data_IF_390280508435
#
_entry.id   IF_390280508435
#
_cell.length_a   1.000
_cell.length_b   1.000
_cell.length_c   1.000
_cell.angle_alpha   90.00
_cell.angle_beta   90.00
_cell.angle_gamma   90.00
#
_symmetry.space_group_name_H-M   'P 1'
#
loop_
_entity.id
_entity.type
_entity.pdbx_description
1 polymer ?
#
# COMPACT_ATOMS: atom_id res chain seq x y z
N UNK A 1 -18.42 5.23 -12.76
CA UNK A 1 -17.00 4.93 -12.55
C UNK A 1 -17.41 3.25 -11.32
N UNK A 2 -16.84 2.28 -11.96
CA UNK A 2 -17.17 1.00 -11.55
C UNK A 2 -15.68 0.62 -10.46
N UNK A 3 -16.27 0.57 -9.44
CA UNK A 3 -14.71 0.40 -8.50
C UNK A 3 -14.72 -0.88 -8.03
N UNK A 4 -15.37 -2.05 -8.65
CA UNK A 4 -15.38 -3.22 -7.63
C UNK A 4 -15.39 -3.09 -6.20
N UNK A 5 -14.79 -3.79 -5.25
CA UNK A 5 -14.93 -3.61 -3.48
C UNK A 5 -14.95 -1.90 -3.82
N UNK A 6 -15.52 -1.75 -2.81
CA UNK A 6 -15.21 -0.15 -2.24
C UNK A 6 -13.89 0.25 -1.35
N UNK A 7 -13.52 1.44 -1.91
CA UNK A 7 -12.27 1.69 -1.03
C UNK A 7 -11.98 2.89 -0.69
N UNK A 8 -10.76 2.06 0.65
CA UNK A 8 -10.64 3.68 1.63
C UNK A 8 -9.69 3.84 0.68
N UNK A 9 -9.29 5.43 0.72
CA UNK A 9 -7.95 6.30 0.31
C UNK A 9 -7.58 6.89 1.61
N UNK A 10 -6.79 7.32 1.61
CA UNK A 10 -5.73 8.23 2.44
C UNK A 10 -6.48 9.71 2.25
N UNK A 11 -6.97 10.26 3.03
CA UNK A 11 -7.69 11.29 3.39
C UNK A 11 -5.95 13.04 3.25
N UNK A 12 -5.81 13.02 1.48
CA UNK A 12 -4.34 14.04 1.14
C UNK A 12 -3.82 15.24 1.98
N UNK A 13 -4.73 15.42 2.16
CA UNK A 13 -4.69 17.33 3.34
C UNK A 13 -4.60 16.98 4.70
N UNK A 14 -4.69 15.30 5.25
CA UNK A 14 -4.25 14.64 6.48
C UNK A 14 -2.63 14.22 6.61
N UNK A 15 -2.67 13.51 5.42
CA UNK A 15 -1.46 12.78 5.53
C UNK A 15 -0.18 13.25 4.67
N UNK A 16 -1.04 14.20 3.52
CA UNK A 16 0.22 15.09 2.57
C UNK A 16 -0.15 16.54 2.73
N UNK A 17 -0.05 16.95 3.85
CA UNK A 17 -0.66 18.41 4.19
C UNK A 17 0.07 19.17 3.13
N UNK A 18 -0.71 20.35 2.26
CA UNK A 18 0.38 21.38 1.64
C UNK A 18 1.11 22.07 2.61
N UNK A 19 2.23 22.65 1.97
CA UNK A 19 3.61 23.51 2.50
C UNK A 19 3.03 24.31 3.95
N UNK A 20 1.73 25.12 3.14
CA UNK A 20 1.43 25.97 4.55
C UNK A 20 0.08 25.63 5.35
N UNK A 21 -0.12 24.65 5.58
CA UNK A 21 -1.06 23.41 6.05
C UNK A 21 -0.05 22.26 7.15
N UNK A 22 1.13 22.29 6.98
CA UNK A 22 2.28 21.25 7.81
C UNK A 22 2.28 22.20 9.15
N UNK A 23 2.33 21.09 9.72
CA UNK A 23 2.67 21.52 11.59
C UNK A 23 3.61 20.94 11.79
N UNK A 24 4.26 21.19 12.93
CA UNK A 24 5.03 20.05 13.48
C UNK A 24 4.50 19.19 14.55
N UNK A 25 3.27 19.37 14.46
CA UNK A 25 2.65 18.74 15.71
C UNK A 25 1.60 17.53 14.75
N UNK A 26 1.51 17.50 13.91
CA UNK A 26 0.62 16.58 12.87
C UNK A 26 1.51 15.45 12.36
N UNK A 27 1.09 13.70 12.57
CA UNK A 27 1.59 12.99 12.46
C UNK A 27 2.32 12.88 10.82
N UNK A 28 3.33 12.67 10.69
CA UNK A 28 3.89 11.74 9.24
C UNK A 28 3.33 10.66 9.30
N UNK A 29 3.13 10.27 7.53
CA UNK A 29 2.68 9.45 7.18
C UNK A 29 2.93 7.80 7.46
N UNK A 30 4.19 8.14 7.87
CA UNK A 30 5.17 6.52 8.91
C UNK A 30 4.47 6.66 9.88
N UNK A 31 3.95 7.70 10.62
CA UNK A 31 3.74 7.29 12.02
C UNK A 31 2.08 6.84 12.42
N UNK A 32 1.53 7.23 10.98
CA UNK A 32 0.49 6.71 10.70
C UNK A 32 0.65 5.45 11.15
N UNK A 33 0.82 5.14 9.96
CA UNK A 33 0.97 3.52 10.01
C UNK A 33 1.59 2.91 10.88
N UNK A 34 2.69 3.54 11.55
CA UNK A 34 3.49 2.72 12.91
C UNK A 34 1.99 2.57 13.89
N UNK A 35 0.99 3.41 14.25
CA UNK A 35 -0.29 3.68 15.15
C UNK A 35 -0.83 2.25 14.51
N UNK A 36 -1.35 2.34 13.04
CA UNK A 36 -2.28 1.66 12.82
C UNK A 36 -1.62 -0.02 13.05
N UNK A 37 -0.24 -0.47 12.90
CA UNK A 37 0.00 -1.20 12.87
C UNK A 37 0.29 -1.77 14.26
N UNK A 38 0.56 -0.94 15.03
CA UNK A 38 0.88 -1.41 16.96
C UNK A 38 -0.21 -1.08 17.53
N UNK A 39 -1.63 -1.08 16.60
CA UNK A 39 -2.92 -1.54 17.20
C UNK A 39 -3.32 -2.87 16.88
N UNK A 40 -2.61 -3.49 15.47
CA UNK A 40 -3.31 -4.57 14.90
C UNK A 40 -2.72 -6.28 15.56
N UNK A 41 -3.90 -6.89 16.28
CA UNK A 41 -3.69 -8.08 16.81
C UNK A 41 -3.48 -9.13 15.60
N UNK A 42 -3.60 -8.77 14.38
CA UNK A 42 -4.14 -10.28 13.09
C UNK A 42 -5.13 -10.48 12.79
N UNK A 43 -6.65 -10.03 14.26
CA UNK A 43 -7.90 -10.51 13.46
C UNK A 43 -8.60 -8.90 14.09
N UNK A 44 -7.95 -7.83 13.92
CA UNK A 44 -9.07 -6.69 14.19
C UNK A 44 -8.52 -5.44 13.43
N UNK A 45 -8.73 -6.17 11.95
CA UNK A 45 -7.91 -5.22 10.70
C UNK A 45 -9.20 -4.56 10.67
N UNK A 46 -10.73 -4.88 10.64
CA UNK A 46 -11.69 -3.86 10.35
C UNK A 46 -11.87 -2.73 11.13
N UNK A 47 -12.15 -3.34 12.67
CA UNK A 47 -11.70 -2.36 13.49
C UNK A 47 -10.91 -1.46 13.45
N UNK A 48 -9.67 -1.40 13.34
CA UNK A 48 -8.53 -0.56 12.60
C UNK A 48 -8.79 0.60 11.72
N UNK A 49 -9.40 0.00 10.61
CA UNK A 49 -9.52 1.02 9.30
C UNK A 49 -11.01 1.69 9.61
N UNK A 50 -11.73 1.27 10.46
CA UNK A 50 -12.89 2.14 11.01
C UNK A 50 -12.47 2.94 11.88
N UNK A 51 -11.01 2.63 12.87
CA UNK A 51 -11.10 4.06 13.61
C UNK A 51 -10.13 5.04 13.19
N UNK A 52 -9.33 4.58 12.12
CA UNK A 52 -8.69 5.72 11.31
C UNK A 52 -9.35 6.36 10.55
N UNK A 53 -10.44 5.54 10.24
CA UNK A 53 -11.51 6.40 9.59
C UNK A 53 -12.22 7.72 9.98
N UNK A 54 -12.31 7.17 11.00
CA UNK A 54 -13.79 8.02 11.90
C UNK A 54 -12.17 9.25 12.84
N UNK A 55 -11.59 8.99 12.80
CA UNK A 55 -10.25 9.70 13.22
C UNK A 55 -9.95 10.74 12.33
N UNK A 56 -10.56 10.44 10.74
CA UNK A 56 -10.93 11.03 9.83
C UNK A 56 -9.31 11.07 8.90
N UNK A 57 -8.70 10.09 8.80
CA UNK A 57 -7.24 9.80 7.93
C UNK A 57 -7.33 9.23 6.43
N UNK A 58 -8.97 8.16 6.55
CA UNK A 58 -9.63 8.09 5.40
C UNK A 58 -10.86 8.49 4.65
N UNK A 59 -10.59 8.79 3.42
CA UNK A 59 -12.36 8.92 2.31
C UNK A 59 -12.89 7.54 2.14
N UNK A 60 -13.39 7.37 1.69
CA UNK A 60 -14.52 7.07 1.01
C UNK A 60 -15.06 7.70 -0.18
N UNK A 61 -15.21 7.29 -1.60
CA UNK A 61 -15.94 7.90 -2.60
C UNK A 61 -17.68 8.02 -2.20
N UNK A 62 -18.36 6.84 -2.18
CA UNK A 62 -19.49 6.79 -2.08
C UNK A 62 -19.85 6.38 -1.14
N UNK A 63 -19.28 4.64 -0.69
CA UNK A 63 -19.86 3.72 0.43
C UNK A 63 -18.90 4.59 1.66
N UNK A 64 -19.86 4.77 3.01
CA UNK A 64 -19.22 5.40 4.06
C UNK A 64 -18.68 4.14 4.42
N UNK A 65 -19.05 2.93 4.28
CA UNK A 65 -18.33 1.53 5.08
C UNK A 65 -17.34 0.71 4.00
N UNK A 66 -16.76 1.49 2.99
CA UNK A 66 -15.79 1.08 2.51
C UNK A 66 -14.88 0.07 3.39
N UNK A 67 -13.91 -1.32 3.40
CA UNK A 67 -12.93 -1.69 3.97
C UNK A 67 -12.03 -2.15 3.22
N UNK A 68 -11.89 -1.83 2.13
CA UNK A 68 -10.81 -2.33 1.06
C UNK A 68 -9.90 -1.21 0.66
N UNK A 69 -8.80 -1.21 1.71
CA UNK A 69 -8.04 0.11 1.40
C UNK A 69 -7.10 -0.01 0.27
N UNK A 70 -6.81 0.66 -0.44
CA UNK A 70 -6.05 1.50 -1.71
C UNK A 70 -5.09 2.48 -1.47
N UNK A 71 -3.93 2.15 -1.27
CA UNK A 71 -2.46 2.54 -0.84
C UNK A 71 -2.38 4.11 -1.63
N UNK A 72 -3.16 4.60 -1.85
CA UNK A 72 -3.91 6.18 -2.68
C UNK A 72 -4.41 6.85 -1.82
N UNK A 73 -4.22 8.25 -2.45
CA UNK A 73 -5.08 9.54 -1.62
C UNK A 73 -5.69 10.12 -2.37
N UNK A 74 -6.52 10.39 -1.92
CA UNK A 74 -7.83 11.49 -2.43
C UNK A 74 -8.24 12.40 -1.35
N UNK A 75 -8.36 13.66 -2.06
CA UNK A 75 -8.37 14.81 -1.85
C UNK A 75 -9.62 15.33 -1.64
N UNK A 76 -10.54 15.84 -0.44
CA UNK A 76 -11.85 16.56 -0.26
C UNK A 76 -12.62 17.23 -1.23
N UNK A 77 -12.00 18.04 -1.91
CA UNK A 77 -12.65 17.98 -3.61
C UNK A 77 -12.72 17.63 -4.58
N UNK A 78 -11.40 16.77 -4.48
CA UNK A 78 -11.54 15.55 -5.77
C UNK A 78 -12.88 14.36 -5.53
N UNK A 79 -13.06 14.42 -4.05
CA UNK A 79 -14.08 13.32 -4.18
C UNK A 79 -15.28 13.92 -4.61
N UNK A 80 -15.51 15.25 -4.18
CA UNK A 80 -17.15 15.70 -4.30
C UNK A 80 -16.99 16.03 -5.51
N UNK A 81 -15.85 16.20 -6.69
CA UNK A 81 -15.86 16.08 -7.64
C UNK A 81 -16.14 14.74 -8.73
N UNK A 82 -15.61 13.84 -8.05
CA UNK A 82 -16.38 12.25 -8.61
C UNK A 82 -17.49 12.07 -8.21
N UNK A 83 -18.04 12.27 -6.96
CA UNK A 83 -19.50 12.45 -6.63
C UNK A 83 -20.61 13.18 -7.35
N UNK A 84 -20.04 14.40 -7.67
CA UNK A 84 -20.62 15.46 -8.60
C UNK A 84 -21.18 14.43 -9.85
N UNK A 85 -19.78 14.19 -10.98
CA UNK A 85 -19.53 14.34 -12.08
C UNK A 85 -20.01 12.56 -12.57
N UNK A 86 -20.07 11.53 -11.58
CA UNK A 86 -19.71 10.29 -12.07
C UNK A 86 -21.02 9.54 -11.52
N UNK A 87 -21.66 8.85 -12.44
CA UNK A 87 -22.59 7.41 -12.04
C UNK A 87 -21.59 6.54 -11.50
N UNK A 88 -21.18 6.33 -9.45
CA UNK A 88 -20.53 5.18 -9.04
C UNK A 88 -21.32 4.06 -9.50
N UNK A 89 -20.72 2.80 -9.78
CA UNK A 89 -21.06 1.40 -8.97
C UNK A 89 -20.09 1.03 -7.94
N UNK A 90 -20.71 0.82 -7.47
CA UNK A 90 -19.79 0.50 -5.41
C UNK A 90 -20.17 -1.43 -5.14
N UNK A 91 -19.14 -1.62 -4.99
CA UNK A 91 -19.07 -3.58 -4.85
C UNK A 91 -19.88 -4.05 -5.83
N UNK A 92 -19.45 -4.08 -6.77
CA UNK A 92 -19.78 -4.77 -8.23
C UNK A 92 -18.38 -4.26 -9.13
N UNK A 93 -18.23 -5.27 -9.74
CA UNK A 93 -17.22 -5.52 -11.02
C UNK A 93 -17.52 -5.53 -12.74
N UNK A 94 -16.77 -4.96 -13.20
CA UNK A 94 -17.22 -4.69 -14.83
C UNK A 94 -16.11 -6.36 -15.02
N UNK A 95 -17.47 -7.13 -15.64
CA UNK A 95 -17.32 -8.52 -16.23
C UNK A 95 -17.21 -8.46 -18.23
N UNK A 96 -17.65 -7.16 -18.71
CA UNK A 96 -17.52 -7.20 -20.23
C UNK A 96 -18.74 -6.28 -20.94
N UNK A 97 -18.89 -6.69 -22.10
CA UNK A 97 -19.64 -5.67 -23.18
C UNK A 97 -20.45 -6.60 -24.09
N UNK A 98 -21.43 -6.56 -24.06
CA UNK A 98 -22.38 -6.67 -25.35
C UNK A 98 -22.88 -6.10 -25.73
N UNK A 99 -22.64 -6.10 -27.33
CA UNK A 99 -23.33 -5.23 -28.36
C UNK A 99 -24.77 -5.82 -28.70
N UNK A 100 -25.90 -5.20 -28.70
CA UNK A 100 -27.17 -5.32 -28.60
C UNK A 100 -27.64 -4.74 -30.26
N UNK A 101 -26.85 -4.06 -30.68
CA UNK A 101 -27.24 -3.70 -32.11
C UNK A 101 -27.55 -2.10 -32.35
N UNK A 102 -28.51 -1.56 -31.30
CA UNK A 102 -28.76 -0.11 -31.27
C UNK A 102 -28.78 0.30 -29.54
N UNK A 103 -28.01 -0.72 -28.82
CA UNK A 103 -27.24 -0.63 -27.76
C UNK A 103 -25.92 -1.24 -26.97
N UNK A 104 -25.38 -0.28 -26.51
CA UNK A 104 -24.08 -1.00 -25.44
C UNK A 104 -24.78 -1.48 -24.59
N UNK A 105 -24.59 -3.08 -23.90
CA UNK A 105 -24.54 -3.49 -22.68
C UNK A 105 -23.32 -3.72 -22.08
N UNK A 106 -23.67 -2.96 -20.66
CA UNK A 106 -22.01 -3.36 -19.65
C UNK A 106 -22.61 -4.43 -18.87
N UNK A 107 -22.27 -5.23 -18.99
CA UNK A 107 -22.15 -6.19 -17.73
C UNK A 107 -21.50 -6.74 -16.68
N UNK A 108 -22.25 -6.51 -15.44
CA UNK A 108 -21.78 -6.45 -14.18
C UNK A 108 -21.65 -7.86 -13.18
N UNK A 109 -20.79 -7.98 -12.52
CA UNK A 109 -20.40 -9.48 -11.57
C UNK A 109 -21.88 -9.86 -10.75
N UNK A 110 -22.09 -9.18 -10.66
CA UNK A 110 -24.00 -9.18 -9.73
C UNK A 110 -24.57 -9.70 -10.40
N UNK A 111 -24.27 -10.15 -11.84
CA UNK A 111 -25.44 -9.84 -12.82
C UNK A 111 -26.33 -8.84 -13.08
N UNK A 112 -26.13 -7.63 -12.81
CA UNK A 112 -26.46 -6.30 -13.29
C UNK A 112 -26.35 -6.17 -14.22
N UNK A 113 -26.60 -5.17 -14.85
CA UNK A 113 -26.28 -4.47 -15.97
C UNK A 113 -26.63 -2.74 -16.45
N UNK A 114 -26.04 -2.53 -16.93
CA UNK A 114 -26.01 -1.13 -17.50
C UNK A 114 -26.03 -0.86 -19.06
N UNK A 115 -27.18 0.15 -19.38
CA UNK A 115 -27.49 -0.11 -21.31
C UNK A 115 -27.26 1.16 -21.33
N UNK A 116 -26.37 1.49 -22.53
CA UNK A 116 -26.23 2.54 -23.60
C UNK A 116 -26.44 3.23 -24.85
N UNK A 117 -27.22 3.75 -25.23
CA UNK A 117 -27.44 4.08 -26.87
C UNK A 117 -26.29 4.59 -27.37
N UNK A 118 -25.22 4.67 -26.88
CA UNK A 118 -23.92 5.55 -27.12
C UNK A 118 -22.15 4.39 -27.50
N UNK A 119 -21.71 4.74 -28.45
CA UNK A 119 -20.66 3.70 -28.03
C UNK A 119 -20.13 4.20 -26.51
N UNK A 120 -19.46 3.16 -25.94
CA UNK A 120 -19.23 3.30 -24.84
C UNK A 120 -17.54 2.28 -24.67
N UNK A 121 -16.42 3.96 -24.22
CA UNK A 121 -14.92 3.91 -24.56
C UNK A 121 -14.77 3.17 -22.67
N UNK A 122 -14.14 1.97 -22.83
CA UNK A 122 -13.48 1.16 -21.38
C UNK A 122 -12.55 2.17 -21.02
N UNK A 123 -11.79 2.48 -19.99
CA UNK A 123 -10.80 2.88 -19.56
C UNK A 123 -10.58 1.85 -18.07
N UNK A 124 -9.49 1.21 -18.56
CA UNK A 124 -9.34 0.17 -17.40
C UNK A 124 -7.69 0.46 -16.20
N UNK A 125 -8.22 1.41 -15.10
CA UNK A 125 -8.00 1.91 -13.85
C UNK A 125 -7.17 1.57 -13.44
N UNK A 126 -7.19 -0.07 -13.52
CA UNK A 126 -6.76 -0.97 -12.27
C UNK A 126 -5.08 -0.86 -12.31
N UNK A 127 -4.30 -1.34 -10.98
CA UNK A 127 -3.23 -0.59 -10.97
C UNK A 127 -2.41 -2.14 -11.06
N UNK A 128 -1.33 -1.95 -11.34
CA UNK A 128 -0.06 -3.25 -11.29
C UNK A 128 -0.21 -4.07 -10.25
N UNK A 129 -0.48 -3.39 -9.00
CA UNK A 129 -0.75 -4.40 -8.02
C UNK A 129 -1.95 -5.21 -7.88
N UNK A 130 -3.49 -5.33 -8.60
CA UNK A 130 -3.84 -5.75 -9.17
C UNK A 130 -4.20 -6.78 -10.04
N UNK A 131 -3.38 -7.54 -10.13
CA UNK A 131 -3.59 -8.52 -11.02
C UNK A 131 -1.95 -9.56 -10.45
N UNK A 132 -2.90 -10.68 -10.38
CA UNK A 132 -2.37 -12.08 -9.57
C UNK A 132 -1.18 -13.00 -10.07
N UNK A 133 -0.32 -12.37 -11.45
CA UNK A 133 0.40 -12.29 -11.84
C UNK A 133 1.80 -11.60 -12.12
N UNK A 134 1.09 -10.56 -11.94
CA UNK A 134 2.76 -9.76 -11.24
C UNK A 134 3.85 -10.05 -10.46
N UNK A 135 5.31 -9.98 -11.23
CA UNK A 135 6.43 -10.35 -10.64
C UNK A 135 7.02 -9.54 -9.66
N UNK A 136 5.91 -8.16 -9.49
CA UNK A 136 6.31 -7.41 -8.57
C UNK A 136 5.55 -7.47 -7.07
N UNK A 137 4.71 -8.71 -7.53
CA UNK A 137 3.82 -8.75 -6.21
C UNK A 137 4.86 -10.52 -5.06
N UNK A 138 5.14 -10.64 -5.81
CA UNK A 138 6.14 -12.06 -5.12
C UNK A 138 6.86 -11.57 -4.44
N UNK A 139 6.63 -12.25 -2.77
CA UNK A 139 7.49 -11.80 -1.87
C UNK A 139 8.67 -13.54 -1.81
N UNK A 140 9.69 -12.67 -2.00
CA UNK A 140 10.95 -13.28 -2.36
C UNK A 140 12.36 -12.58 -2.17
N UNK A 141 13.01 -13.38 -1.29
CA UNK A 141 14.44 -12.93 -0.71
C UNK A 141 15.04 -12.03 -1.95
N UNK A 142 15.30 -10.64 -1.64
CA UNK A 142 16.51 -10.34 -2.76
C UNK A 142 17.72 -10.42 -3.82
N UNK A 143 18.50 -11.99 -2.73
CA UNK A 143 18.92 -12.17 -3.49
C UNK A 143 18.59 -13.74 -4.75
N UNK A 144 18.40 -13.82 -5.53
CA UNK A 144 17.94 -15.30 -6.34
C UNK A 144 18.89 -16.11 -6.24
N UNK A 145 18.05 -17.56 -6.66
CA UNK A 145 19.30 -18.37 -6.44
C UNK A 145 20.33 -18.71 -7.61
N UNK A 146 20.49 -17.95 -8.92
CA UNK A 146 21.20 -17.68 -9.76
C UNK A 146 22.06 -16.56 -8.95
N UNK A 147 22.50 -15.95 -8.48
CA UNK A 147 22.72 -14.87 -7.91
C UNK A 147 22.14 -13.38 -8.36
N UNK A 148 21.16 -13.53 -8.83
CA UNK A 148 20.73 -12.21 -9.52
C UNK A 148 19.87 -11.39 -8.40
N UNK A 149 20.00 -10.19 -8.77
CA UNK A 149 19.17 -9.43 -7.63
C UNK A 149 17.89 -8.74 -7.95
N UNK A 150 16.64 -8.97 -6.98
CA UNK A 150 15.54 -8.27 -7.69
C UNK A 150 14.49 -8.35 -6.41
N UNK A 151 14.11 -6.74 -5.76
CA UNK A 151 13.22 -6.78 -4.86
C UNK A 151 12.12 -6.99 -4.98
N UNK A 152 11.33 -6.93 -5.90
CA UNK A 152 10.07 -7.14 -6.01
C UNK A 152 8.91 -6.64 -5.42
N UNK A 153 8.35 -6.47 -4.45
CA UNK A 153 7.37 -6.05 -3.98
C UNK A 153 7.58 -6.20 -2.25
N UNK A 154 8.77 -6.17 -2.18
CA UNK A 154 8.91 -6.13 -0.23
C UNK A 154 8.86 -4.96 0.23
N UNK A 155 8.93 -3.86 -0.22
CA UNK A 155 8.51 -2.47 0.11
C UNK A 155 7.31 -1.59 0.30
N UNK A 156 6.36 -3.16 -0.40
CA UNK A 156 5.02 -2.23 -0.91
C UNK A 156 5.14 -1.34 -2.00
N UNK A 157 5.99 0.07 -2.34
CA UNK A 157 5.72 0.91 -3.36
C UNK A 157 7.09 1.28 -3.74
N UNK A 158 7.25 1.30 -4.86
CA UNK A 158 8.57 1.47 -6.11
C UNK A 158 9.12 2.27 -5.78
N UNK A 159 8.82 3.38 -5.16
CA UNK A 159 9.35 4.59 -5.00
C UNK A 159 10.77 4.74 -4.42
N UNK A 160 10.45 4.82 -3.04
CA UNK A 160 11.29 5.37 -1.54
C UNK A 160 12.44 3.82 -1.83
N UNK A 161 11.38 2.29 -1.90
CA UNK A 161 12.00 1.36 -1.93
C UNK A 161 12.72 0.86 -2.56
N UNK A 162 12.67 0.90 -4.20
CA UNK A 162 13.99 1.08 -5.17
C UNK A 162 15.13 1.66 -4.74
N UNK A 163 14.74 2.87 -4.11
CA UNK A 163 15.86 3.42 -4.17
C UNK A 163 16.86 2.94 -2.78
N UNK A 164 15.61 2.38 -1.74
CA UNK A 164 16.95 2.45 -0.39
C UNK A 164 17.54 0.59 -0.73
N UNK A 165 17.58 0.23 -1.57
CA UNK A 165 17.32 -1.29 -1.89
C UNK A 165 18.53 -0.97 -3.19
N UNK A 166 18.66 -0.30 -4.23
CA UNK A 166 19.91 0.36 -4.71
C UNK A 166 21.04 0.73 -3.94
N UNK A 167 20.77 1.31 -3.31
CA UNK A 167 21.69 2.05 -2.21
C UNK A 167 22.81 1.22 -1.41
N UNK A 168 21.61 0.14 -0.69
CA UNK A 168 22.19 -1.01 0.04
C UNK A 168 22.91 -1.92 -1.35
N UNK A 169 22.20 -1.99 -2.12
CA UNK A 169 22.92 -3.02 -3.11
C UNK A 169 24.99 -2.43 -3.89
N UNK A 170 24.51 -0.93 -3.62
CA UNK A 170 26.15 0.00 -3.77
C UNK A 170 27.30 -0.87 -2.81
N UNK A 171 26.60 -1.23 -1.72
CA UNK A 171 27.66 -2.00 -0.66
C UNK A 171 28.31 -3.11 -0.67
N UNK A 172 27.52 -3.81 -1.94
CA UNK A 172 28.02 -5.49 -2.44
C UNK A 172 26.31 -6.36 -1.78
N UNK A 173 26.37 -7.33 -2.74
CA UNK A 173 25.37 -8.25 -2.77
C UNK A 173 25.35 -9.11 -1.08
N UNK A 174 26.64 -9.40 -0.93
CA UNK A 174 26.67 -9.95 0.66
C UNK A 174 25.72 -9.19 1.39
N UNK A 175 25.21 -8.21 1.44
CA UNK A 175 24.38 -7.46 2.37
C UNK A 175 23.00 -7.71 3.02
N UNK A 176 22.69 -8.70 1.51
CA UNK A 176 21.39 -9.17 2.25
C UNK A 176 21.21 -10.06 2.63
N UNK A 177 22.36 -11.08 2.68
CA UNK A 177 22.67 -12.10 3.46
C UNK A 177 22.46 -12.02 5.18
N UNK A 178 22.36 -11.21 5.37
CA UNK A 178 22.76 -10.12 6.81
C UNK A 178 21.20 -9.61 7.08
N UNK A 179 20.56 -9.34 6.02
CA UNK A 179 19.10 -8.71 6.52
C UNK A 179 17.74 -9.86 6.63
N UNK A 180 17.28 -9.14 7.89
CA UNK A 180 16.23 -10.28 8.03
C UNK A 180 14.89 -9.56 7.34
N UNK A 181 14.56 -10.13 6.14
CA UNK A 181 13.89 -9.67 5.69
C UNK A 181 12.36 -10.46 5.96
N UNK A 182 11.15 -9.71 5.38
CA UNK A 182 9.97 -10.51 5.49
C UNK A 182 9.00 -10.35 4.28
N UNK A 183 8.20 -11.09 4.17
CA UNK A 183 6.87 -11.49 3.21
C UNK A 183 5.81 -12.00 3.69
N UNK A 184 4.89 -11.82 2.80
CA UNK A 184 3.73 -12.56 3.05
C UNK A 184 3.43 -14.31 3.68
N UNK A 185 2.91 -14.95 4.07
CA UNK A 185 2.78 -16.35 4.87
C UNK A 185 1.64 -16.85 3.67
N UNK A 186 1.72 -16.34 2.89
CA UNK A 186 0.39 -16.97 1.30
C UNK A 186 0.33 -15.61 0.36
N UNK A 187 -0.19 -16.52 -0.85
CA UNK A 187 -0.16 -15.63 -1.87
C UNK A 187 -1.15 -14.99 -2.36
N UNK A 188 -1.45 -14.13 -2.01
CA UNK A 188 -2.55 -13.06 -2.55
C UNK A 188 -2.65 -13.24 -3.90
N UNK A 189 -4.37 -13.93 -4.50
CA UNK A 189 -4.45 -13.76 -5.63
C UNK A 189 -5.73 -12.44 -5.46
N UNK A 190 -5.82 -12.02 -6.57
CA UNK A 190 -7.23 -10.40 -6.60
C UNK A 190 -8.31 -10.59 -5.87
N UNK A 191 -8.70 -12.12 -5.57
CA UNK A 191 -9.69 -11.79 -5.12
C UNK A 191 -9.82 -11.84 -3.34
N UNK A 192 -8.38 -12.46 -2.55
CA UNK A 192 -8.13 -12.41 -1.19
C UNK A 192 -7.79 -11.82 -0.67
N UNK A 193 -7.40 -10.13 -1.58
CA UNK A 193 -6.97 -9.04 -0.53
C UNK A 193 -8.20 -8.17 0.01
N UNK A 194 -7.70 -8.61 1.30
CA UNK A 194 -8.44 -8.78 2.22
C UNK A 194 -8.32 -7.04 3.13
N UNK A 195 -8.58 -6.88 4.58
CA UNK A 195 -8.75 -5.97 5.28
C UNK A 195 -7.30 -6.34 6.06
N UNK A 196 -7.06 -7.46 6.44
CA UNK A 196 -5.58 -8.19 6.90
C UNK A 196 -4.41 -7.77 5.65
N UNK A 197 -4.88 -8.04 4.26
CA UNK A 197 -3.46 -7.94 3.99
C UNK A 197 -3.15 -6.51 3.60
N UNK A 198 -4.23 -5.17 4.30
CA UNK A 198 -3.98 -4.20 3.90
C UNK A 198 -2.63 -4.02 5.28
N UNK A 199 -2.84 -4.46 6.45
CA UNK A 199 -2.03 -3.87 7.97
C UNK A 199 -0.99 -5.11 7.72
N UNK A 200 -0.71 -6.41 7.09
CA UNK A 200 0.43 -7.59 6.77
C UNK A 200 1.33 -6.05 5.61
N UNK A 201 1.00 -5.95 4.77
CA UNK A 201 1.62 -5.02 3.22
C UNK A 201 2.51 -3.48 4.28
N UNK A 202 1.63 -3.14 5.32
CA UNK A 202 2.24 -1.72 5.85
C UNK A 202 3.37 -2.56 7.02
N UNK A 203 2.92 -3.47 7.65
CA UNK A 203 4.06 -4.03 8.80
C UNK A 203 5.08 -4.44 8.01
N UNK A 204 5.30 -5.43 6.86
CA UNK A 204 6.26 -5.75 6.04
C UNK A 204 7.19 -4.72 5.43
N UNK A 205 6.11 -3.76 4.88
CA UNK A 205 6.80 -2.41 4.39
C UNK A 205 7.98 -1.92 5.33
N UNK A 206 7.35 -1.59 6.68
CA UNK A 206 7.91 -0.80 7.58
C UNK A 206 9.11 -1.29 8.34
N UNK A 207 9.11 -2.85 8.76
CA UNK A 207 9.89 -4.06 9.19
C UNK A 207 11.24 -4.29 7.95
N UNK A 208 10.94 -4.40 6.78
CA UNK A 208 12.25 -4.72 5.40
C UNK A 208 12.38 -3.21 5.58
N UNK A 209 12.02 -1.73 5.62
CA UNK A 209 12.46 -0.38 5.54
C UNK A 209 13.82 -0.70 6.91
N UNK A 210 13.06 -0.81 8.08
CA UNK A 210 14.08 -1.08 9.53
C UNK A 210 15.34 -1.99 9.16
N UNK A 211 14.79 -3.13 8.83
CA UNK A 211 16.07 -4.16 8.48
C UNK A 211 17.30 -3.27 7.36
N UNK A 212 16.84 -2.56 6.26
CA UNK A 212 17.45 -1.97 5.33
C UNK A 212 18.76 -1.07 6.17
N UNK A 213 17.50 -0.27 7.51
CA UNK A 213 18.22 0.76 8.09
C UNK A 213 19.63 0.55 8.71
N UNK A 214 19.76 -1.29 8.76
CA UNK A 214 20.88 -1.76 9.56
C UNK A 214 22.11 -1.52 8.71
N UNK A 215 22.24 -1.44 7.51
CA UNK A 215 23.44 -1.18 6.81
C UNK A 215 23.20 -0.25 6.04
N UNK A 216 22.32 0.68 5.78
CA UNK A 216 22.29 2.20 5.20
C UNK A 216 22.74 3.43 6.52
N UNK A 217 23.73 4.12 5.72
CA UNK A 217 24.46 5.06 6.43
C UNK A 217 23.38 6.23 7.34
N UNK A 218 23.41 6.93 7.86
CA UNK A 218 22.77 8.05 7.82
C UNK A 218 22.60 9.30 6.83
N UNK A 219 23.61 8.83 6.03
CA UNK A 219 23.91 10.28 4.79
C UNK A 219 23.32 9.53 4.22
N UNK A 220 22.88 7.85 3.85
CA UNK A 220 22.21 7.42 2.25
C UNK A 220 20.89 7.97 2.61
N UNK A 221 20.24 7.47 3.84
CA UNK A 221 18.76 8.02 4.17
C UNK A 221 18.79 9.12 3.97
N UNK A 222 19.46 10.22 4.26
CA UNK A 222 19.09 11.51 3.80
C UNK A 222 18.93 11.85 2.18
N UNK A 223 19.92 11.07 1.70
CA UNK A 223 19.72 11.58 0.48
C UNK A 223 18.77 11.12 -0.54
N UNK A 224 17.58 10.04 0.19
CA UNK A 224 16.74 9.63 -0.19
C UNK A 224 16.07 10.82 -0.35
N UNK A 225 15.35 11.72 -1.47
CA UNK A 225 14.42 12.49 -1.91
C UNK A 225 13.29 12.24 -2.32
N UNK A 226 13.08 10.42 -2.44
CA UNK A 226 11.38 10.21 -2.86
C UNK A 226 10.25 9.41 -1.30
N UNK A 227 11.52 10.23 -0.54
CA UNK A 227 10.41 10.05 1.17
C UNK A 227 9.35 10.96 1.59
N UNK A 228 8.06 10.49 1.56
CA UNK A 228 6.72 11.33 1.77
C UNK A 228 7.03 12.24 2.98
N UNK A 229 7.97 11.90 3.71
CA UNK A 229 7.50 12.68 5.22
C UNK A 229 8.56 14.12 4.92
N UNK A 230 9.74 13.77 4.04
CA UNK A 230 10.56 15.21 3.48
C UNK A 230 10.22 16.51 3.52
N UNK A 231 8.79 16.65 3.46
CA UNK A 231 7.75 18.06 3.40
C UNK A 231 8.08 18.28 4.62
N UNK A 232 8.05 17.40 5.86
CA UNK A 232 7.42 18.16 7.20
C UNK A 232 9.64 18.84 7.83
N UNK A 233 8.78 19.55 8.51
CA UNK A 233 10.32 20.22 9.32
C UNK A 233 10.94 19.43 9.97
N UNK A 234 12.15 19.62 9.70
CA UNK A 234 13.60 18.39 10.41
C UNK A 234 12.97 18.07 11.75
N UNK A 235 12.87 18.84 12.37
CA UNK A 235 12.67 18.13 13.88
C UNK A 235 11.35 17.46 13.98
N UNK A 236 10.53 17.59 13.20
CA UNK A 236 9.73 16.72 13.08
C UNK A 236 9.45 15.18 12.06
N UNK A 237 10.74 15.27 11.32
CA UNK A 237 11.10 13.90 10.62
C UNK A 237 11.95 13.18 11.86
N UNK A 238 12.81 14.01 12.82
CA UNK A 238 13.63 13.73 13.51
C UNK A 238 12.79 12.47 14.74
N UNK A 239 11.67 13.59 15.30
CA UNK A 239 10.49 12.82 16.08
C UNK A 239 10.55 11.67 15.54
N UNK A 240 9.35 11.83 14.64
CA UNK A 240 9.28 10.24 13.66
C UNK A 240 10.17 9.10 13.87
N UNK A 241 11.12 9.63 12.95
CA UNK A 241 12.66 8.36 13.29
C UNK A 241 12.99 7.96 14.80
N UNK A 242 12.78 8.78 15.62
CA UNK A 242 13.05 8.57 17.07
C UNK A 242 11.79 7.38 17.47
N UNK A 243 10.53 7.59 17.45
CA UNK A 243 9.28 7.14 17.43
C UNK A 243 9.67 6.01 16.88
N UNK A 244 9.41 5.46 15.89
CA UNK A 244 10.04 4.22 14.63
C UNK A 244 11.20 3.75 15.50
N UNK A 245 12.12 3.75 15.43
CA UNK A 245 13.44 3.11 15.93
C UNK A 245 12.75 3.05 17.80
N UNK A 246 12.09 3.22 18.49
CA UNK A 246 11.94 3.04 20.00
C UNK A 246 10.53 1.92 19.96
N UNK A 247 9.92 1.72 18.51
CA UNK A 247 9.20 1.12 18.30
C UNK A 247 9.29 -0.58 17.82
N UNK A 248 11.00 -0.45 17.34
CA UNK A 248 11.57 -1.32 16.23
C UNK A 248 11.26 -2.72 16.76
N UNK A 249 11.34 -3.09 17.89
CA UNK A 249 11.68 -4.44 18.78
C UNK A 249 10.06 -4.96 18.33
N UNK A 250 9.52 -4.12 18.85
CA UNK A 250 7.86 -4.64 18.64
C UNK A 250 7.55 -4.90 17.16
N UNK A 251 7.84 -4.16 16.13
CA UNK A 251 7.27 -4.20 14.96
C UNK A 251 8.19 -5.11 14.12
N UNK A 252 9.29 -5.65 14.65
CA UNK A 252 10.36 -7.39 14.32
C UNK A 252 9.21 -8.24 15.35
N UNK A 253 8.85 -8.43 16.20
CA UNK A 253 8.11 -9.41 16.63
C UNK A 253 6.77 -9.32 16.23
N UNK A 254 6.26 -8.59 16.05
CA UNK A 254 4.70 -8.60 14.80
C UNK A 254 4.99 -8.96 13.83
N UNK A 255 6.21 -8.94 13.09
CA UNK A 255 6.64 -9.28 11.81
C UNK A 255 7.33 -10.84 11.80
N UNK A 256 7.41 -11.39 12.73
CA UNK A 256 8.03 -12.75 13.00
C UNK A 256 6.52 -13.71 13.45
N UNK A 257 5.06 -12.93 14.12
CA UNK A 257 4.22 -13.75 13.86
C UNK A 257 3.18 -13.40 13.18
N UNK A 258 2.91 -12.67 12.45
CA UNK A 258 1.77 -12.29 11.28
C UNK A 258 2.28 -12.39 9.70
N UNK A 259 4.41 -12.26 9.64
CA UNK A 259 4.58 -12.01 8.18
C UNK A 259 5.78 -13.40 8.42
N UNK A 260 6.16 -14.17 7.07
CA UNK A 260 6.82 -14.79 6.79
C UNK A 260 8.57 -14.43 6.78
N UNK A 261 9.57 -15.04 7.40
CA UNK A 261 11.24 -14.58 7.06
C UNK A 261 11.14 -14.81 5.86
N UNK A 262 11.99 -14.46 5.15
CA UNK A 262 12.24 -14.72 3.47
C UNK A 262 13.93 -15.16 3.94
N UNK A 263 14.72 -15.88 3.38
CA UNK A 263 15.78 -17.14 3.21
C UNK A 263 16.20 -17.14 1.75
N UNK A 264 17.57 -16.82 1.46
CA UNK A 264 18.03 -16.84 0.14
C UNK A 264 17.99 -17.85 -0.42
N UNK A 265 16.98 -18.25 -1.36
CA UNK A 265 16.66 -19.26 -2.31
C UNK A 265 15.37 -19.85 -2.10
N UNK A 266 14.44 -18.89 -1.24
CA UNK A 266 13.02 -19.04 -1.09
C UNK A 266 12.55 -19.09 -2.13
N UNK A 267 11.15 -20.07 -2.62
CA UNK A 267 10.36 -19.84 -3.70
C UNK A 267 9.33 -19.25 -2.71
N UNK A 268 8.21 -18.69 -3.52
CA UNK A 268 7.30 -18.20 -2.41
C UNK A 268 6.23 -19.55 -2.56
N UNK A 269 5.49 -20.47 -1.55
CA UNK A 269 4.73 -21.49 -1.58
C UNK A 269 3.42 -21.05 -2.36
N UNK A 270 2.65 -21.94 -3.09
CA UNK A 270 1.80 -22.02 -4.13
C UNK A 270 0.21 -21.94 -3.50
#
# INVERSE_FOLDING_TARGET
>A
LIEGRSKLFLNRERVLPDKANISIFNPTLPEIYLDMILGWDGTNSKERLAEFRERGYFHSVVNPNATSYFFAHLGAEEKEQVRGSAHVISDDYFVGVEDMGSTTRIKLSSGGHIDYEKEVIIVNCRTSSSESRSGYLFDVHPIRPDGSVSFGGLLGASGSTNYKYTLAHTQGPQVYDTLGMYGFKHTYVDRTIDEDYVLQFMLKGMANTLSLMEVLSPEDMKSDTLEQSRWFPFFRRLYAAVKINRARDQIFEMADVHLRRLTPGDQQPD
#
